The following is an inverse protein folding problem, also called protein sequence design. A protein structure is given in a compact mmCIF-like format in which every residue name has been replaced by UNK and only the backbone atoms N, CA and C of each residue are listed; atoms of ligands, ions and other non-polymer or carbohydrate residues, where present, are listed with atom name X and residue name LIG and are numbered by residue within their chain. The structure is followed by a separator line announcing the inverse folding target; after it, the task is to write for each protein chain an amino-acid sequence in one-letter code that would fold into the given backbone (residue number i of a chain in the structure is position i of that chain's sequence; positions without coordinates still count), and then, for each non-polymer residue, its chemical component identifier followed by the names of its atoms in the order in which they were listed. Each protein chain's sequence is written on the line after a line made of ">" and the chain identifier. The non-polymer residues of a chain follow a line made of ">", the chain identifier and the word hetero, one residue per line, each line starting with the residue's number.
data_IF_240316072149
#
_entry.id   IF_240316072149
#
_cell.length_a   1.000
_cell.length_b   1.000
_cell.length_c   1.000
_cell.angle_alpha   90.00
_cell.angle_beta   90.00
_cell.angle_gamma   90.00
#
_symmetry.space_group_name_H-M   'P 1'
#
loop_
_entity.id
_entity.type
_entity.pdbx_description
1 polymer ?
#
# COMPACT_ATOMS: atom_id res chain seq x y z
N UNK A 1 3.97 4.65 -17.44
CA UNK A 1 3.54 3.37 -17.18
C UNK A 1 2.63 3.49 -17.69
N UNK A 2 1.93 2.42 -18.36
CA UNK A 2 0.65 1.47 -18.93
C UNK A 2 -0.22 1.45 -18.10
N UNK A 3 -1.25 1.69 -18.87
CA UNK A 3 -2.33 1.99 -17.89
C UNK A 3 -3.94 1.26 -17.67
N UNK A 4 -4.57 1.27 -17.22
CA UNK A 4 -5.84 0.07 -17.24
C UNK A 4 -6.99 1.03 -18.30
N UNK A 5 -7.89 1.23 -18.69
CA UNK A 5 -8.09 -0.95 -19.07
C UNK A 5 -7.33 -1.03 -20.03
N UNK A 6 -6.03 -1.04 -20.64
CA UNK A 6 -5.73 -1.66 -21.70
C UNK A 6 -4.52 -2.35 -20.99
N UNK A 7 -3.89 -1.95 -19.94
CA UNK A 7 -3.19 -2.39 -19.24
C UNK A 7 -2.98 -3.03 -18.02
N UNK A 8 -3.73 -3.84 -17.25
CA UNK A 8 -3.63 -4.38 -15.62
C UNK A 8 -2.65 -4.35 -14.73
N UNK A 9 -2.39 -4.82 -13.37
CA UNK A 9 -1.94 -5.26 -12.73
C UNK A 9 -1.20 -6.37 -13.34
N UNK A 10 0.15 -6.43 -12.86
CA UNK A 10 1.34 -5.79 -12.84
C UNK A 10 2.00 -4.84 -13.66
N UNK A 11 1.24 -4.21 -15.22
CA UNK A 11 1.81 -3.49 -16.06
C UNK A 11 2.50 -2.72 -15.46
N UNK A 12 2.10 -1.88 -14.77
CA UNK A 12 2.25 -0.40 -14.17
C UNK A 12 3.74 -0.44 -12.99
N UNK A 13 3.91 -1.25 -12.47
CA UNK A 13 4.75 -1.50 -11.56
C UNK A 13 5.84 -2.43 -12.41
N UNK A 14 5.84 -3.38 -13.45
CA UNK A 14 6.85 -3.74 -14.20
C UNK A 14 7.55 -2.34 -15.13
N UNK A 15 6.66 -1.88 -15.26
CA UNK A 15 7.31 -0.26 -16.64
C UNK A 15 8.34 0.46 -14.94
N UNK A 16 7.40 0.93 -14.07
CA UNK A 16 8.09 1.90 -13.28
C UNK A 16 9.77 0.75 -12.87
N UNK A 17 9.47 0.06 -12.19
CA UNK A 17 10.85 -1.15 -12.15
C UNK A 17 12.10 -1.50 -13.05
N UNK A 18 11.87 -1.43 -14.00
CA UNK A 18 12.20 -1.74 -15.25
C UNK A 18 13.15 -0.19 -15.82
N UNK A 19 12.31 0.97 -15.57
CA UNK A 19 13.25 2.02 -16.02
C UNK A 19 13.82 2.51 -14.50
N UNK A 20 13.38 2.21 -13.59
CA UNK A 20 14.19 3.01 -12.28
C UNK A 20 15.16 1.83 -12.21
N UNK A 21 15.60 0.66 -12.52
CA UNK A 21 16.46 0.08 -12.38
C UNK A 21 17.70 0.23 -13.77
N UNK A 22 17.32 0.52 -14.79
CA UNK A 22 17.68 1.07 -15.87
C UNK A 22 18.57 2.31 -15.74
N UNK A 23 17.86 3.40 -14.84
CA UNK A 23 18.47 4.13 -13.91
C UNK A 23 19.49 4.15 -12.73
N UNK A 24 19.21 3.27 -12.29
CA UNK A 24 20.41 2.58 -11.26
C UNK A 24 21.49 1.77 -11.37
N UNK A 25 21.45 1.47 -12.81
CA UNK A 25 22.48 0.28 -13.42
C UNK A 25 23.27 1.14 -14.59
N UNK A 26 22.58 2.16 -14.89
CA UNK A 26 23.09 2.96 -16.00
C UNK A 26 23.45 4.58 -15.94
N UNK A 27 22.85 5.16 -15.10
CA UNK A 27 23.46 6.50 -14.14
C UNK A 27 24.54 7.62 -14.75
N UNK A 28 25.49 6.72 -15.00
CA UNK A 28 26.56 7.62 -15.40
C UNK A 28 26.46 7.52 -16.66
N UNK A 29 25.92 6.99 -17.88
CA UNK A 29 25.06 7.19 -19.48
C UNK A 29 24.30 8.37 -19.34
N UNK A 30 23.16 8.83 -18.33
CA UNK A 30 22.36 10.13 -18.22
C UNK A 30 23.26 11.05 -17.99
N UNK A 31 24.41 10.67 -17.32
CA UNK A 31 25.10 11.81 -16.28
C UNK A 31 23.88 12.03 -15.13
N UNK A 32 23.92 11.06 -14.94
CA UNK A 32 22.78 11.12 -13.70
C UNK A 32 24.21 10.61 -12.65
N UNK A 33 23.91 11.39 -10.90
CA UNK A 33 24.59 10.82 -9.78
C UNK A 33 23.50 9.92 -9.06
N UNK A 34 24.01 9.16 -9.48
CA UNK A 34 23.18 7.73 -8.85
C UNK A 34 23.07 7.99 -6.95
N UNK A 35 23.89 8.40 -6.35
CA UNK A 35 23.73 8.42 -5.06
C UNK A 35 22.38 10.07 -4.98
N UNK A 36 22.05 10.61 -5.79
CA UNK A 36 20.97 11.67 -5.89
C UNK A 36 20.09 10.87 -6.47
N UNK A 37 19.30 9.98 -6.51
CA UNK A 37 18.04 9.72 -7.07
C UNK A 37 17.28 9.45 -5.96
N UNK A 38 16.09 10.01 -5.95
CA UNK A 38 14.53 9.95 -5.11
C UNK A 38 13.57 9.64 -5.88
N UNK A 39 13.20 8.16 -5.19
CA UNK A 39 11.59 7.49 -5.59
C UNK A 39 10.77 8.56 -5.35
N UNK A 40 9.86 8.87 -5.83
CA UNK A 40 8.00 9.69 -5.41
C UNK A 40 7.27 9.16 -6.41
N UNK A 41 5.84 9.63 -5.37
CA UNK A 41 4.59 9.17 -6.11
C UNK A 41 3.68 9.57 -5.56
N UNK A 42 2.20 9.85 -5.67
CA UNK A 42 1.08 10.10 -5.16
C UNK A 42 0.13 8.95 -4.85
N UNK A 43 -1.00 8.27 -4.20
CA UNK A 43 -1.76 7.28 -3.92
C UNK A 43 -0.83 6.28 -4.47
N UNK A 44 -1.51 5.29 -5.50
CA UNK A 44 -1.10 4.37 -6.08
C UNK A 44 0.58 4.10 -6.64
N UNK A 45 1.07 5.69 -7.11
CA UNK A 45 2.21 5.91 -7.47
C UNK A 45 3.19 6.34 -6.06
N UNK A 46 2.79 6.17 -5.12
CA UNK A 46 3.31 6.33 -4.01
C UNK A 46 3.29 4.87 -3.51
N UNK A 47 2.59 3.45 -3.79
CA UNK A 47 2.53 1.96 -3.42
C UNK A 47 3.53 1.46 -4.53
N UNK A 48 3.84 2.37 -5.65
CA UNK A 48 4.83 1.93 -6.42
C UNK A 48 6.14 2.44 -6.46
N UNK A 49 6.03 3.46 -6.27
CA UNK A 49 7.81 3.90 -5.21
C UNK A 49 7.98 3.11 -4.45
N UNK A 50 7.56 2.37 -3.27
CA UNK A 50 7.98 2.01 -2.10
C UNK A 50 8.53 0.50 -2.39
N UNK A 51 7.27 -0.01 -3.32
CA UNK A 51 7.44 -1.37 -3.84
C UNK A 51 8.88 -1.53 -4.12
N UNK A 52 8.78 -0.64 -5.35
CA UNK A 52 10.36 -0.69 -6.15
C UNK A 52 11.93 -0.02 -4.70
N UNK A 53 11.57 0.89 -3.88
CA UNK A 53 12.14 1.09 -3.09
C UNK A 53 13.23 -0.40 -2.25
N UNK A 54 11.79 -0.94 -1.84
CA UNK A 54 12.26 -2.08 -1.09
C UNK A 54 13.02 -3.24 -2.12
N UNK A 55 12.31 -3.42 -3.12
CA UNK A 55 13.16 -4.17 -4.36
C UNK A 55 14.73 -3.84 -4.92
N UNK A 56 15.19 -2.29 -4.98
CA UNK A 56 16.25 -2.06 -4.94
C UNK A 56 16.52 -2.11 -3.85
N UNK A 57 16.52 -2.03 -2.61
CA UNK A 57 16.99 -2.39 -1.25
C UNK A 57 18.15 -3.97 -1.25
N UNK A 58 16.87 -4.58 -1.60
CA UNK A 58 17.21 -5.82 -1.39
C UNK A 58 18.21 -6.50 -2.87
N UNK A 59 18.36 -5.28 -3.69
CA UNK A 59 19.43 -5.63 -5.03
C UNK A 59 20.45 -5.13 -4.77
N UNK A 60 20.47 -4.30 -3.80
CA UNK A 60 22.21 -3.62 -3.29
C UNK A 60 22.45 -2.01 -3.78
N UNK A 61 21.12 -1.82 -4.18
CA UNK A 61 21.23 -0.31 -4.12
C UNK A 61 20.16 0.79 -3.29
N UNK A 62 20.52 1.78 -3.66
CA UNK A 62 19.97 2.46 -2.12
C UNK A 62 19.74 3.92 -3.31
N UNK A 63 18.66 3.99 -2.95
CA UNK A 63 17.63 5.49 -3.32
C UNK A 63 18.20 6.43 -2.37
N UNK A 64 18.91 7.76 -2.49
CA UNK A 64 18.71 8.94 -1.70
C UNK A 64 17.45 8.77 -0.30
N UNK A 65 16.28 9.04 -0.91
CA UNK A 65 15.33 9.23 -0.29
C UNK A 65 14.18 8.37 -1.04
N UNK A 66 12.92 8.26 -0.09
CA UNK A 66 11.85 8.34 -1.03
C UNK A 66 10.84 9.13 -0.48
N UNK A 67 9.75 9.69 -1.50
CA UNK A 67 8.68 10.86 -1.59
C UNK A 67 7.05 10.57 -1.70
N UNK A 68 6.66 10.11 -0.29
CA UNK A 68 5.18 9.64 -0.87
C UNK A 68 3.97 10.09 -0.34
N UNK A 69 3.53 10.65 -1.18
CA UNK A 69 2.12 11.39 -1.28
C UNK A 69 0.88 10.77 -1.16
N UNK A 70 0.34 10.67 0.51
CA UNK A 70 -1.37 9.87 0.74
C UNK A 70 -0.83 8.47 -0.15
N UNK A 71 0.12 7.54 0.18
CA UNK A 71 0.15 6.50 -0.35
C UNK A 71 -0.74 5.47 0.13
N UNK A 72 -0.96 4.47 -0.91
CA UNK A 72 -1.75 3.40 -0.72
C UNK A 72 -0.91 2.61 -0.54
N UNK A 73 -0.83 1.63 0.78
CA UNK A 73 0.85 0.89 1.63
C UNK A 73 0.37 -0.46 1.99
N UNK A 74 -1.12 -0.76 2.31
CA UNK A 74 -1.37 -2.01 2.52
C UNK A 74 -3.43 -1.95 2.49
N UNK A 75 -3.07 -3.26 1.87
CA UNK A 75 -4.80 -4.01 1.56
C UNK A 75 -4.92 -4.90 2.81
N UNK A 76 -4.47 -5.06 3.91
CA UNK A 76 -4.94 -5.82 4.75
C UNK A 76 -5.74 -5.39 5.36
N UNK A 77 -6.07 -4.41 5.66
CA UNK A 77 -7.01 -4.02 7.11
C UNK A 77 -7.81 -2.29 5.96
N UNK A 78 -8.97 -2.53 5.98
CA UNK A 78 -10.35 -1.65 5.40
C UNK A 78 -11.00 -1.02 6.42
N UNK A 79 -10.57 -0.84 7.62
CA UNK A 79 -11.93 -0.10 8.62
C UNK A 79 -10.78 0.43 9.55
N UNK A 80 -9.64 1.50 8.17
CA UNK A 80 -8.52 2.21 9.12
C UNK A 80 -9.65 3.53 10.02
N UNK A 81 -8.67 4.31 10.68
CA UNK A 81 -9.02 5.62 11.44
C UNK A 81 -9.49 6.39 10.45
N UNK A 82 -8.83 6.42 9.39
CA UNK A 82 -9.66 8.13 8.12
C UNK A 82 -11.13 7.14 7.86
N UNK A 83 -11.26 6.03 7.88
CA UNK A 83 -12.56 5.43 7.70
C UNK A 83 -13.88 5.31 8.34
N UNK A 84 -13.53 4.94 9.71
CA UNK A 84 -14.10 5.25 11.05
C UNK A 84 -14.73 6.73 11.26
N UNK A 85 -13.63 7.65 11.36
CA UNK A 85 -13.96 9.01 11.76
C UNK A 85 -14.58 9.89 10.93
N UNK A 86 -14.51 9.86 9.63
CA UNK A 86 -14.66 10.96 8.83
C UNK A 86 -16.09 10.03 7.87
N UNK A 87 -16.14 9.16 8.01
CA UNK A 87 -17.65 8.15 6.93
C UNK A 87 -18.75 8.48 7.27
N UNK A 88 -18.76 8.70 8.78
CA UNK A 88 -19.93 9.02 9.48
C UNK A 88 -20.22 10.81 9.78
N UNK A 89 -19.24 11.23 9.52
CA UNK A 89 -19.41 12.63 9.71
C UNK A 89 -20.04 13.34 7.71
N UNK A 90 -20.06 12.58 7.08
CA UNK A 90 -20.27 13.24 5.64
C UNK A 90 -19.18 13.88 5.17
N UNK A 91 -18.00 14.14 5.81
CA UNK A 91 -17.25 14.39 5.07
C UNK A 91 -16.37 13.70 4.24
N UNK A 92 -16.96 13.61 3.21
CA UNK A 92 -16.49 12.29 2.04
C UNK A 92 -15.66 13.25 0.92
N UNK A 93 -14.23 12.52 1.30
CA UNK A 93 -13.30 12.99 0.13
C UNK A 93 -13.64 12.18 -1.64
N UNK A 94 -13.20 12.64 -2.39
CA UNK A 94 -13.53 11.63 -3.54
C UNK A 94 -13.84 10.19 -3.46
N UNK A 95 -13.23 9.65 -2.67
CA UNK A 95 -12.62 8.46 -2.44
C UNK A 95 -13.29 7.55 -1.51
N UNK A 96 -14.12 6.75 -1.05
CA UNK A 96 -14.48 5.88 0.36
C UNK A 96 -14.13 4.66 0.51
N UNK A 97 -14.04 3.82 1.14
CA UNK A 97 -13.72 2.48 1.16
C UNK A 97 -13.95 1.37 0.00
N UNK A 98 -15.32 1.94 -0.36
CA UNK A 98 -16.18 1.08 -1.21
C UNK A 98 -15.49 1.28 -2.32
N UNK A 99 -15.86 2.21 -2.90
CA UNK A 99 -15.24 3.27 -4.18
C UNK A 99 -13.57 2.94 -4.75
N UNK A 100 -13.01 2.69 -3.02
CA UNK A 100 -11.20 2.59 -3.11
C UNK A 100 -11.45 1.08 -3.26
N UNK A 101 -11.97 0.00 -2.99
CA UNK A 101 -12.06 -1.69 -3.21
C UNK A 101 -12.63 -1.66 -4.44
N UNK A 102 -13.47 -1.04 -5.15
CA UNK A 102 -13.94 -1.13 -6.76
C UNK A 102 -13.00 -0.49 -7.60
N UNK A 103 -12.44 0.50 -7.56
CA UNK A 103 -10.78 0.86 -8.04
C UNK A 103 -9.81 -0.11 -7.82
N UNK A 104 -9.35 -0.52 -6.69
CA UNK A 104 -8.71 -1.84 -6.53
C UNK A 104 -9.06 -3.45 -7.73
N UNK A 105 -10.42 -3.63 -7.13
CA UNK A 105 -10.43 -4.90 -8.20
C UNK A 105 -10.38 -4.64 -9.61
N UNK A 106 -10.63 -3.27 -10.08
CA UNK A 106 -10.39 -3.11 -11.73
C UNK A 106 -9.30 -2.94 -11.52
N UNK A 107 -8.24 -2.41 -11.28
CA UNK A 107 -7.08 -2.05 -11.33
C UNK A 107 -6.12 -4.00 -11.39
N UNK A 108 -6.51 -4.60 -10.70
CA UNK A 108 -6.11 -6.11 -10.60
C UNK A 108 -7.01 -7.13 -11.30
N UNK A 109 -7.91 -6.77 -11.79
CA UNK A 109 -8.86 -7.64 -12.59
C UNK A 109 -9.17 -8.71 -11.60
N UNK A 110 -9.05 -8.43 -10.03
CA UNK A 110 -9.70 -9.46 -8.81
C UNK A 110 -11.05 -9.81 -8.90
N UNK A 111 -11.81 -9.34 -9.82
CA UNK A 111 -13.07 -9.37 -9.23
C UNK A 111 -14.04 -9.33 -8.00
N UNK A 112 -12.94 -8.43 -7.03
CA UNK A 112 -13.53 -8.37 -6.02
C UNK A 112 -15.01 -7.77 -5.64
N UNK A 113 -16.19 -8.63 -5.15
CA UNK A 113 -17.34 -8.50 -4.28
C UNK A 113 -17.60 -7.38 -3.36
N UNK A 114 -17.55 -5.89 -3.81
CA UNK A 114 -17.74 -5.22 -2.54
C UNK A 114 -18.27 -5.82 -1.37
N UNK A 115 -18.35 -6.80 -0.46
CA UNK A 115 -19.36 -7.10 0.29
C UNK A 115 -19.19 -6.62 1.81
N UNK A 116 -19.99 -6.66 2.59
CA UNK A 116 -19.66 -6.15 3.98
C UNK A 116 -18.86 -7.12 5.05
N UNK A 117 -18.38 -8.30 4.18
CA UNK A 117 -17.14 -9.13 4.92
C UNK A 117 -15.67 -8.37 4.23
N UNK A 118 -15.90 -8.10 2.86
CA UNK A 118 -14.79 -7.46 2.74
C UNK A 118 -14.15 -6.11 3.30
N UNK A 119 -15.32 -5.20 3.22
CA UNK A 119 -15.31 -3.95 4.18
C UNK A 119 -15.10 -4.34 5.63
N UNK A 120 -14.96 -5.65 5.97
CA UNK A 120 -14.66 -5.72 7.85
C UNK A 120 -13.50 -6.09 7.59
N UNK A 121 -12.55 -6.59 6.74
CA UNK A 121 -11.58 -7.59 7.19
C UNK A 121 -11.77 -8.76 7.12
N UNK A 122 -13.15 -10.08 6.42
CA UNK A 122 -12.84 -10.74 6.61
C UNK A 122 -12.48 -12.10 5.31
N UNK A 123 -11.72 -11.01 4.22
CA UNK A 123 -10.96 -11.05 3.17
C UNK A 123 -9.67 -11.70 3.66
N UNK A 124 -9.24 -11.68 4.94
CA UNK A 124 -7.89 -11.85 5.38
C UNK A 124 -8.05 -13.21 6.86
N UNK A 125 -7.52 -14.54 6.94
CA UNK A 125 -7.54 -15.23 7.50
C UNK A 125 -7.08 -15.09 9.14
N UNK A 126 -7.47 -15.73 9.98
CA UNK A 126 -7.25 -15.53 11.13
C UNK A 126 -5.87 -15.56 11.53
N UNK A 127 -5.24 -16.58 10.81
CA UNK A 127 -3.50 -16.80 10.90
C UNK A 127 -2.67 -15.70 10.53
N UNK A 128 -3.56 -15.14 9.28
CA UNK A 128 -2.93 -13.88 8.54
C UNK A 128 -3.31 -12.41 9.40
N UNK A 129 -4.21 -12.43 10.24
CA UNK A 129 -4.68 -11.36 11.46
C UNK A 129 -3.58 -11.43 12.55
N UNK A 130 -3.25 -12.10 12.85
CA UNK A 130 -2.02 -12.79 14.26
C UNK A 130 -0.86 -12.21 13.58
N UNK A 131 -0.56 -12.24 12.34
CA UNK A 131 0.83 -12.34 11.76
C UNK A 131 1.09 -11.01 11.16
N UNK A 132 -0.08 -10.40 10.58
CA UNK A 132 0.24 -9.35 10.25
C UNK A 132 -0.66 -7.58 10.69
N UNK A 133 -1.34 -8.12 11.81
CA UNK A 133 -1.78 -7.06 12.31
C UNK A 133 -0.65 -5.97 13.42
N UNK A 134 0.59 -6.55 13.71
CA UNK A 134 1.55 -5.90 14.64
C UNK A 134 2.39 -4.80 13.54
N UNK A 135 2.03 -4.90 12.15
CA UNK A 135 2.84 -3.91 11.36
C UNK A 135 1.68 -2.83 11.05
N UNK A 136 0.53 -2.58 11.38
CA UNK A 136 -0.65 -1.77 10.87
C UNK A 136 -1.86 -2.15 12.29
N UNK A 137 -0.92 -1.62 13.52
CA UNK A 137 -2.11 -1.13 14.65
C UNK A 137 -2.31 0.09 14.84
N UNK A 138 -3.19 0.57 14.39
CA UNK A 138 -3.44 2.07 14.54
C UNK A 138 -3.73 2.35 16.00
N UNK A 139 -3.89 1.30 16.61
CA UNK A 139 -4.09 1.48 18.32
C UNK A 139 -2.93 1.62 19.28
N UNK A 140 -2.09 0.74 18.37
CA UNK A 140 -0.24 1.60 19.15
C UNK A 140 0.18 2.56 18.65
N UNK A 141 -0.03 2.87 17.44
CA UNK A 141 0.59 4.25 16.75
C UNK A 141 -0.29 5.33 16.93
N UNK A 142 -1.43 5.81 17.24
CA UNK A 142 -2.14 6.59 17.24
C UNK A 142 -2.78 6.72 18.42
N UNK A 143 -2.92 8.40 19.29
CA UNK A 143 -3.40 8.40 20.69
C UNK A 143 -4.86 9.02 20.04
N UNK A 144 -5.65 7.96 19.38
CA UNK A 144 -7.11 7.82 19.29
C UNK A 144 -7.70 7.03 19.60
N UNK A 145 -8.74 7.23 20.55
CA UNK A 145 -9.65 5.87 20.80
C UNK A 145 -10.64 5.44 19.89
N UNK A 146 -10.50 4.39 19.10
CA UNK A 146 -11.27 4.45 18.16
C UNK A 146 -12.31 3.38 18.37
N UNK A 147 -13.78 3.08 18.14
CA UNK A 147 -14.68 2.04 18.59
C UNK A 147 -13.79 0.76 17.89
N UNK A 148 -13.88 -0.42 18.29
CA UNK A 148 -13.18 -1.68 17.74
C UNK A 148 -13.83 -2.53 18.12
N UNK A 149 -14.08 -2.92 16.63
CA UNK A 149 -15.28 -4.37 16.14
C UNK A 149 -13.78 -5.53 16.43
N UNK A 150 -14.63 -6.55 16.58
CA UNK A 150 -13.61 -7.71 16.67
C UNK A 150 -13.00 -8.36 15.55
N UNK A 151 -11.86 -8.26 15.43
CA UNK A 151 -10.76 -8.48 14.08
C UNK A 151 -10.53 -9.90 14.06
N UNK A 152 -10.98 -11.10 14.65
CA UNK A 152 -9.64 -12.28 14.87
C UNK A 152 -10.44 -13.53 13.78
N UNK A 153 -11.47 -13.45 13.46
CA UNK A 153 -11.95 -14.03 12.36
C UNK A 153 -12.10 -13.64 11.10
N UNK A 154 -11.88 -14.56 9.88
CA UNK A 154 -11.81 -14.70 8.37
C UNK A 154 -12.20 -15.69 7.89
N UNK A 155 -12.85 -15.33 6.67
CA UNK A 155 -13.23 -16.35 5.57
C UNK A 155 -12.62 -16.98 4.90
N UNK A 156 -12.33 -18.48 5.37
CA UNK A 156 -10.91 -19.05 4.38
C UNK A 156 -11.29 -19.49 2.83
N UNK A 157 -12.88 -19.13 2.31
CA UNK A 157 -12.99 -18.81 0.92
C UNK A 157 -13.00 -18.00 0.12
N UNK A 158 -12.52 -16.65 0.87
CA UNK A 158 -12.72 -15.31 0.52
C UNK A 158 -11.58 -15.02 0.08
N UNK A 159 -10.35 -15.50 1.07
CA UNK A 159 -8.92 -15.24 1.36
C UNK A 159 -8.19 -16.20 -0.06
N UNK A 160 -8.55 -16.80 -0.42
CA UNK A 160 -7.85 -17.55 -1.77
C UNK A 160 -7.79 -17.55 -2.95
N UNK A 161 -8.49 -16.33 -3.32
CA UNK A 161 -8.70 -15.52 -4.05
C UNK A 161 -8.16 -14.11 -3.90
N UNK A 162 -7.82 -13.93 -2.62
CA UNK A 162 -7.61 -12.22 -2.33
C UNK A 162 -6.28 -12.15 -1.88
N UNK A 163 -5.33 -13.41 -1.22
CA UNK A 163 -4.06 -13.72 -0.95
C UNK A 163 -3.22 -12.68 -1.82
N UNK A 164 -3.29 -12.32 -2.61
CA UNK A 164 -2.38 -11.30 -3.24
C UNK A 164 -2.45 -9.65 -2.64
N UNK A 165 -3.88 -9.44 -1.96
CA UNK A 165 -3.80 -8.29 -1.42
C UNK A 165 -2.43 -7.96 -0.61
N UNK A 166 -2.38 -8.93 0.56
CA UNK A 166 -1.59 -8.92 1.94
C UNK A 166 -0.23 -9.43 1.53
N UNK A 167 0.30 -9.41 -0.20
CA UNK A 167 2.11 -9.67 -0.37
C UNK A 167 2.11 -8.34 -0.17
N UNK A 168 3.75 -8.51 0.11
CA UNK A 168 4.21 -6.71 0.50
C UNK A 168 4.47 -6.24 -1.22
N UNK A 169 4.51 -7.07 -2.22
CA UNK A 169 4.36 -5.98 -3.42
C UNK A 169 3.03 -5.54 -3.87
N UNK A 170 1.80 -5.68 -2.92
CA UNK A 170 0.63 -5.05 -3.40
C UNK A 170 1.10 -4.09 -1.89
N UNK A 171 0.97 -4.86 -0.55
CA UNK A 171 0.87 -4.29 0.64
C UNK A 171 2.50 -4.01 1.21
N UNK A 172 3.42 -3.16 0.34
CA UNK A 172 4.65 -2.65 1.08
C UNK A 172 5.20 -2.64 2.35
N UNK A 173 3.76 -2.09 3.62
CA UNK A 173 3.65 -1.86 4.76
C UNK A 173 3.97 -3.05 5.31
N UNK A 174 3.57 -4.18 4.68
CA UNK A 174 3.28 -5.63 5.05
C UNK A 174 4.84 -6.59 5.16
N UNK A 175 5.77 -5.37 5.35
CA UNK A 175 7.14 -6.67 5.93
C UNK A 175 7.83 -6.05 7.36
N UNK A 176 8.77 -6.89 7.82
CA UNK A 176 8.92 -7.03 9.26
C UNK A 176 9.42 -5.60 9.44
N UNK A 177 9.72 -5.13 10.84
CA UNK A 177 10.10 -4.35 11.02
C UNK A 177 11.85 -3.91 10.54
N UNK A 178 12.71 -4.94 10.95
CA UNK A 178 13.60 -5.27 10.55
C UNK A 178 14.34 -4.67 8.75
N UNK A 179 13.08 -5.08 7.88
CA UNK A 179 13.20 -4.49 6.69
C UNK A 179 12.16 -3.32 6.40
N UNK A 180 11.87 -3.00 7.26
CA UNK A 180 11.13 -1.28 7.21
C UNK A 180 12.26 -0.63 7.61
N UNK A 181 13.53 -0.65 8.60
CA UNK A 181 14.39 -0.42 9.01
C UNK A 181 15.64 -0.12 8.22
N UNK A 182 15.59 -0.85 7.10
CA UNK A 182 16.74 -0.21 6.28
C UNK A 182 16.12 0.43 5.03
N UNK A 183 14.89 0.88 5.07
CA UNK A 183 14.48 2.14 3.91
C UNK A 183 15.35 3.35 4.22
N UNK A 184 15.83 3.88 3.05
CA UNK A 184 15.86 5.33 3.14
C UNK A 184 14.98 6.49 3.85
N UNK A 185 15.90 7.23 4.06
CA UNK A 185 14.84 8.44 4.60
C UNK A 185 13.47 8.87 3.39
N UNK A 186 12.63 8.78 4.80
CA UNK A 186 11.07 8.51 3.67
C UNK A 186 10.36 10.18 3.98
N UNK A 187 10.32 10.94 3.09
CA UNK A 187 8.91 11.85 3.64
C UNK A 187 7.79 11.40 2.93
N UNK A 188 7.31 11.35 4.33
CA UNK A 188 5.51 11.26 3.61
C UNK A 188 4.52 12.49 3.90
N UNK A 189 4.10 12.50 3.16
CA UNK A 189 2.97 14.00 3.14
C UNK A 189 1.54 13.21 3.17
N UNK A 190 0.69 13.08 4.71
CA UNK A 190 -0.20 12.93 4.27
C UNK A 190 -1.58 13.79 5.24
N UNK A 191 -2.65 13.67 5.01
CA UNK A 191 -3.77 14.92 5.14
C UNK A 191 -4.52 13.97 6.62
N UNK A 192 -5.33 14.67 6.82
CA UNK A 192 -6.49 14.41 8.11
C UNK A 192 -7.20 13.67 7.87
N UNK A 193 -7.36 13.90 6.43
CA UNK A 193 -9.03 13.04 5.72
C UNK A 193 -8.21 12.38 4.63
N UNK A 194 -7.09 12.04 4.45
CA UNK A 194 -6.36 10.81 3.08
C UNK A 194 -7.09 9.53 3.80
N UNK A 195 -7.57 8.85 2.74
CA UNK A 195 -8.39 7.62 3.06
C UNK A 195 -7.60 6.25 2.99
N UNK A 196 -6.13 6.86 2.51
CA UNK A 196 -5.31 5.63 2.87
C UNK A 196 -4.36 6.31 4.12
N UNK A 197 -4.74 6.55 5.07
CA UNK A 197 -3.91 6.82 5.99
C UNK A 197 -3.69 5.52 7.09
N UNK A 198 -2.59 4.85 6.73
CA UNK A 198 -2.23 3.60 7.30
C UNK A 198 -1.54 3.77 7.91
N UNK A 199 -1.29 4.56 8.92
CA UNK A 199 -0.59 5.16 9.88
C UNK A 199 -1.19 4.20 11.29
#
# INVERSE_FOLDING_TARGET
>A
YRRVPEHYYPAALDDCTLITYELFRNAANYRIDVNRITLAGDSAGGNLALVITQSLLRDGFSPRAACLIYPALQFFDFTLPSYRLYLPRNILGVINEQNFLEVMSELTQSKIKVTRDVLFNNHTSAKDKKRLRPYVDAQKYLPISLPFDSDEEGDENLIQNLSFLISPKMSPLLVSDEELSKLPPIILFTTEYDILRDE
#
